data_IF_466225750543
#
_entry.id   IF_466225750543
#
_cell.length_a   1.000
_cell.length_b   1.000
_cell.length_c   1.000
_cell.angle_alpha   90.00
_cell.angle_beta   90.00
_cell.angle_gamma   90.00
#
_symmetry.space_group_name_H-M   'P 1'
#
loop_
_entity.id
_entity.type
_entity.pdbx_description
1 polymer ?
#
# COMPACT_ATOMS: atom_id res chain seq x y z
N UNK A 1 47.84 8.62 -16.48
CA UNK A 1 48.93 8.05 -17.85
C UNK A 1 48.94 8.98 -18.70
N UNK A 2 49.73 9.34 -19.68
CA UNK A 2 49.48 9.81 -21.09
C UNK A 2 48.62 8.61 -21.83
N UNK A 3 47.70 9.20 -22.52
CA UNK A 3 46.57 8.50 -23.16
C UNK A 3 46.32 8.74 -24.42
N UNK A 4 46.64 7.84 -25.78
CA UNK A 4 46.85 8.02 -27.02
C UNK A 4 45.46 8.27 -27.55
N UNK A 5 45.26 9.36 -28.54
CA UNK A 5 44.50 10.17 -28.77
C UNK A 5 43.25 9.43 -29.71
N UNK A 6 43.74 8.13 -30.26
CA UNK A 6 42.45 7.45 -30.84
C UNK A 6 41.32 6.59 -29.67
N UNK A 7 41.72 6.59 -27.93
CA UNK A 7 40.87 5.86 -27.38
C UNK A 7 39.63 7.13 -27.02
N UNK A 8 39.07 7.38 -27.52
CA UNK A 8 37.87 7.92 -26.87
C UNK A 8 37.07 7.06 -26.00
N UNK A 9 36.82 7.20 -24.73
CA UNK A 9 36.31 6.52 -23.19
C UNK A 9 34.28 7.14 -23.87
N UNK A 10 34.12 8.04 -24.60
CA UNK A 10 32.82 8.63 -24.83
C UNK A 10 32.31 8.26 -26.42
N UNK A 11 32.33 7.01 -26.59
CA UNK A 11 31.66 6.83 -28.07
C UNK A 11 30.23 6.55 -27.99
N UNK A 12 29.95 7.41 -28.23
CA UNK A 12 28.04 7.09 -28.16
C UNK A 12 27.18 5.60 -28.46
N UNK A 13 28.25 5.13 -29.86
CA UNK A 13 27.77 3.78 -30.01
C UNK A 13 27.80 3.04 -29.62
N UNK A 14 29.11 2.94 -28.89
CA UNK A 14 29.58 1.96 -27.58
C UNK A 14 28.36 2.43 -26.71
N UNK A 15 28.00 3.18 -26.02
CA UNK A 15 27.13 3.59 -24.49
C UNK A 15 25.80 2.83 -25.23
N UNK A 16 25.24 3.19 -26.38
CA UNK A 16 24.09 2.24 -26.43
C UNK A 16 23.99 1.57 -26.64
N UNK A 17 25.28 0.34 -27.39
CA UNK A 17 25.41 -0.87 -27.06
C UNK A 17 25.40 -1.39 -25.61
N UNK A 18 26.38 -1.07 -25.17
CA UNK A 18 26.09 -1.17 -23.71
C UNK A 18 24.87 -0.89 -23.06
N UNK A 19 24.06 0.06 -23.25
CA UNK A 19 22.32 0.65 -22.40
C UNK A 19 21.34 -0.52 -23.19
N UNK A 20 21.64 -1.15 -24.21
CA UNK A 20 21.01 -2.18 -24.64
C UNK A 20 21.14 -3.68 -24.33
N UNK A 21 22.60 -4.29 -24.03
CA UNK A 21 22.75 -5.38 -23.75
C UNK A 21 22.23 -5.33 -22.29
N UNK A 22 22.33 -4.02 -21.30
CA UNK A 22 21.76 -4.09 -19.70
C UNK A 22 20.33 -4.04 -20.03
N UNK A 23 19.83 -3.41 -20.57
CA UNK A 23 18.10 -3.75 -21.13
C UNK A 23 18.03 -4.87 -21.16
N UNK A 24 18.14 -5.65 -22.09
CA UNK A 24 18.13 -7.37 -22.49
C UNK A 24 18.39 -8.01 -21.01
N UNK A 25 19.21 -7.62 -20.38
CA UNK A 25 19.24 -8.62 -19.23
C UNK A 25 18.62 -8.05 -17.96
N UNK A 26 18.33 -7.13 -18.15
CA UNK A 26 16.65 -6.81 -17.45
C UNK A 26 15.38 -7.02 -17.76
N UNK A 27 15.28 -7.18 -19.04
CA UNK A 27 14.16 -7.90 -19.45
C UNK A 27 14.27 -9.44 -19.29
N UNK A 28 15.52 -10.19 -19.41
CA UNK A 28 15.32 -11.66 -19.13
C UNK A 28 15.29 -12.27 -17.58
N UNK A 29 16.36 -11.20 -16.64
CA UNK A 29 16.31 -11.39 -15.16
C UNK A 29 15.44 -10.92 -14.03
N UNK A 30 15.08 -9.59 -14.95
CA UNK A 30 14.48 -8.64 -14.02
C UNK A 30 12.92 -9.25 -14.13
N UNK A 31 12.11 -8.50 -12.76
CA UNK A 31 10.55 -8.57 -12.39
C UNK A 31 10.24 -7.70 -12.48
N UNK A 32 8.74 -7.66 -13.16
CA UNK A 32 7.80 -6.53 -13.56
C UNK A 32 7.23 -5.91 -12.63
N UNK A 33 7.43 -4.58 -11.64
CA UNK A 33 6.93 -4.05 -10.80
C UNK A 33 6.59 -2.88 -11.29
N UNK A 34 5.52 -2.08 -10.15
CA UNK A 34 4.98 -0.96 -10.74
C UNK A 34 5.64 0.31 -9.94
N UNK A 35 5.63 0.96 -10.48
CA UNK A 35 6.45 2.02 -10.26
C UNK A 35 4.89 3.61 -9.76
N UNK A 36 5.35 3.91 -8.70
CA UNK A 36 4.27 4.79 -8.18
C UNK A 36 4.64 6.15 -7.87
N UNK A 37 4.22 7.00 -8.47
CA UNK A 37 5.13 8.31 -8.09
C UNK A 37 4.18 9.17 -6.99
N UNK A 38 4.41 9.82 -6.07
CA UNK A 38 3.97 10.36 -4.70
C UNK A 38 3.75 11.92 -5.53
N UNK A 39 2.17 12.01 -5.25
CA UNK A 39 1.54 13.70 -5.40
C UNK A 39 1.51 14.00 -3.95
N UNK A 40 1.98 15.21 -3.95
CA UNK A 40 2.22 16.20 -3.16
C UNK A 40 1.07 17.08 -3.06
N UNK A 41 0.03 16.75 -2.19
CA UNK A 41 -1.09 17.65 -1.86
C UNK A 41 -0.76 18.90 -0.89
N UNK A 42 -0.91 19.43 -1.24
CA UNK A 42 -0.71 21.41 -0.57
C UNK A 42 -1.11 21.34 0.74
N UNK A 43 0.22 21.84 1.71
CA UNK A 43 0.56 21.77 2.64
C UNK A 43 -0.76 22.72 3.08
N UNK A 44 -1.10 22.59 4.18
CA UNK A 44 -2.69 23.63 5.13
C UNK A 44 -1.70 24.67 5.58
N UNK A 45 -1.20 25.90 4.91
CA UNK A 45 -0.14 26.42 5.83
C UNK A 45 -1.22 27.45 6.85
N UNK A 46 -2.72 27.40 7.25
CA UNK A 46 -3.63 27.90 8.36
C UNK A 46 -2.66 26.58 9.98
N UNK A 47 -2.95 25.40 9.47
CA UNK A 47 -2.72 24.81 10.34
C UNK A 47 -0.84 24.44 10.72
N UNK A 48 -0.54 24.08 9.71
CA UNK A 48 0.87 23.46 8.97
C UNK A 48 0.97 21.93 9.30
N UNK A 49 0.07 21.63 9.32
CA UNK A 49 -0.15 19.78 8.93
C UNK A 49 0.12 19.87 7.85
N UNK A 50 0.86 18.59 7.06
CA UNK A 50 1.04 17.98 6.17
C UNK A 50 -0.60 16.89 6.03
N UNK A 51 -1.01 17.36 4.71
CA UNK A 51 -2.38 16.24 4.35
C UNK A 51 -1.30 14.92 4.10
N UNK A 52 -1.94 13.89 4.47
CA UNK A 52 -1.63 12.73 3.71
C UNK A 52 -1.05 12.81 2.09
N UNK A 53 -0.42 11.75 1.63
CA UNK A 53 0.38 11.52 0.56
C UNK A 53 -0.75 11.16 -0.42
N UNK A 54 -0.75 11.63 -1.53
CA UNK A 54 -1.83 10.87 -2.66
C UNK A 54 -1.04 9.91 -3.71
N UNK A 55 -1.67 9.00 -3.80
CA UNK A 55 -1.24 8.51 -5.50
C UNK A 55 -1.97 7.89 -5.79
N UNK A 56 -2.00 8.42 -7.29
CA UNK A 56 -3.30 8.72 -8.60
C UNK A 56 -2.62 8.14 -9.58
N UNK A 57 -1.41 7.74 -9.61
CA UNK A 57 -0.85 6.61 -10.83
C UNK A 57 -0.10 5.65 -10.76
N UNK A 58 0.04 4.23 -11.57
CA UNK A 58 0.78 3.40 -11.47
C UNK A 58 1.60 3.25 -12.78
N UNK A 59 2.75 2.95 -12.84
CA UNK A 59 3.50 2.35 -14.27
C UNK A 59 3.94 1.09 -14.18
N UNK A 60 3.88 0.47 -15.20
CA UNK A 60 4.49 -0.91 -15.14
C UNK A 60 5.65 -0.79 -15.48
N UNK A 61 6.80 -1.25 -14.76
CA UNK A 61 8.48 -0.94 -15.58
C UNK A 61 9.32 -2.59 -15.02
N UNK A 62 10.08 -2.88 -15.92
CA UNK A 62 11.33 -3.58 -15.27
C UNK A 62 12.14 -3.29 -14.48
N UNK A 63 12.21 -4.16 -13.26
CA UNK A 63 13.44 -3.54 -12.15
C UNK A 63 14.10 -5.22 -12.08
N UNK A 64 15.20 -4.91 -11.67
CA UNK A 64 16.10 -5.99 -10.95
C UNK A 64 16.02 -5.88 -9.21
N UNK A 65 15.74 -6.93 -8.91
CA UNK A 65 16.00 -6.88 -7.54
C UNK A 65 17.59 -7.28 -7.09
N UNK A 66 18.19 -6.70 -7.21
CA UNK A 66 19.81 -6.87 -6.10
C UNK A 66 19.66 -7.30 -4.79
N UNK A 67 19.23 -8.49 -4.71
CA UNK A 67 19.29 -8.98 -3.10
C UNK A 67 20.65 -9.11 -2.81
N UNK A 68 20.90 -8.94 -1.86
CA UNK A 68 21.92 -8.89 -1.44
C UNK A 68 22.04 -10.53 -0.52
N UNK A 69 22.28 -11.26 -1.36
CA UNK A 69 22.06 -12.27 -0.39
C UNK A 69 23.11 -12.67 0.27
N UNK A 70 22.56 -12.99 1.79
CA UNK A 70 23.83 -12.85 2.86
C UNK A 70 23.14 -11.40 3.50
N UNK A 71 22.28 -11.67 4.67
CA UNK A 71 22.36 -12.47 5.84
C UNK A 71 24.33 -11.57 6.55
N UNK A 72 24.94 -10.70 6.03
CA UNK A 72 25.68 -10.31 6.16
C UNK A 72 25.27 -9.51 7.18
N UNK A 73 24.75 -9.16 8.32
CA UNK A 73 24.02 -8.33 9.15
C UNK A 73 24.31 -6.69 8.38
N UNK A 74 23.15 -5.88 8.17
CA UNK A 74 23.54 -4.39 8.95
C UNK A 74 23.46 -4.68 10.59
N UNK A 75 24.39 -4.58 10.75
CA UNK A 75 24.65 -5.40 12.24
C UNK A 75 23.99 -4.04 13.09
N UNK A 76 22.49 -4.93 13.72
CA UNK A 76 21.70 -4.40 14.68
C UNK A 76 22.04 -2.86 14.68
N UNK A 77 21.39 -2.03 14.25
CA UNK A 77 21.57 -0.83 14.45
C UNK A 77 20.89 -0.54 15.27
N UNK A 78 21.53 -0.18 16.83
CA UNK A 78 21.41 0.34 17.87
C UNK A 78 21.35 1.65 18.05
N UNK A 79 19.89 2.12 17.13
CA UNK A 79 18.91 3.38 17.77
C UNK A 79 18.78 3.45 18.91
N UNK A 80 19.49 4.16 19.48
CA UNK A 80 19.01 4.79 21.14
C UNK A 80 17.83 4.10 21.47
N UNK A 81 16.87 4.13 20.88
CA UNK A 81 15.21 4.14 21.09
C UNK A 81 14.53 2.87 20.65
N UNK A 82 15.11 1.57 20.02
CA UNK A 82 14.29 0.26 20.08
C UNK A 82 15.27 -0.27 18.49
N UNK A 83 14.82 -1.41 18.79
CA UNK A 83 15.14 -2.75 18.10
C UNK A 83 14.49 -2.04 16.84
N UNK A 84 14.28 -1.73 15.73
CA UNK A 84 13.49 -1.48 14.07
C UNK A 84 13.95 -2.57 13.05
N UNK A 85 13.66 -3.37 13.20
CA UNK A 85 14.41 -3.96 11.52
C UNK A 85 13.11 -3.95 10.40
N UNK A 86 13.41 -2.93 9.33
CA UNK A 86 12.96 -2.79 8.40
C UNK A 86 13.91 -3.60 7.42
N UNK A 87 12.34 -4.00 6.52
CA UNK A 87 12.85 -4.81 5.54
C UNK A 87 13.64 -3.98 4.34
N UNK A 88 14.43 -4.12 3.59
CA UNK A 88 15.43 -3.12 2.70
C UNK A 88 15.26 -3.67 1.08
N UNK A 89 15.46 -3.43 0.63
CA UNK A 89 15.92 -3.99 -0.90
C UNK A 89 16.50 -2.67 -1.67
N UNK A 90 17.62 -3.47 -2.45
CA UNK A 90 18.02 -2.31 -3.61
C UNK A 90 17.13 -2.88 -5.33
N UNK A 91 16.56 -1.77 -5.90
CA UNK A 91 15.99 -2.18 -7.32
C UNK A 91 16.65 -1.28 -8.21
N UNK A 92 17.33 -2.16 -9.71
CA UNK A 92 17.76 -1.53 -10.31
C UNK A 92 16.93 -1.48 -11.51
N UNK A 93 17.13 -0.70 -12.52
CA UNK A 93 16.13 -0.20 -13.51
C UNK A 93 16.86 0.63 -14.46
N UNK A 94 16.66 0.15 -15.62
CA UNK A 94 17.15 1.45 -16.72
C UNK A 94 16.89 2.43 -16.73
N UNK A 95 18.04 3.56 -17.41
CA UNK A 95 17.72 4.99 -17.41
C UNK A 95 16.35 5.21 -18.53
N UNK A 96 16.72 4.94 -19.55
CA UNK A 96 16.79 4.51 -20.83
C UNK A 96 15.18 4.20 -21.03
N UNK A 97 14.73 2.54 -20.47
CA UNK A 97 13.26 2.56 -20.03
C UNK A 97 12.38 3.42 -19.25
N UNK A 98 13.04 3.72 -17.86
CA UNK A 98 12.49 5.36 -17.24
C UNK A 98 12.03 6.01 -18.08
N UNK A 99 12.29 6.43 -18.67
CA UNK A 99 12.78 7.72 -19.75
C UNK A 99 11.49 7.76 -20.98
N UNK A 100 11.64 6.31 -21.51
CA UNK A 100 10.21 5.98 -22.43
C UNK A 100 8.93 5.71 -21.69
N UNK A 101 8.95 5.27 -20.53
CA UNK A 101 7.90 4.38 -20.02
C UNK A 101 7.14 5.73 -19.15
N UNK A 102 7.73 6.64 -18.22
CA UNK A 102 7.63 7.69 -17.44
C UNK A 102 7.49 8.89 -17.70
N UNK A 103 8.86 9.06 -18.30
CA UNK A 103 9.35 10.12 -18.91
C UNK A 103 8.61 11.10 -19.61
N UNK A 104 8.49 10.16 -20.71
CA UNK A 104 6.99 10.68 -22.06
C UNK A 104 5.62 11.20 -21.72
N UNK A 105 5.07 10.25 -20.30
CA UNK A 105 3.77 10.55 -20.09
C UNK A 105 3.45 11.88 -18.84
N UNK A 106 4.26 11.77 -17.97
CA UNK A 106 4.74 12.81 -16.63
C UNK A 106 5.12 13.92 -17.14
N UNK A 107 4.34 14.71 -18.25
CA UNK A 107 4.95 16.26 -18.55
C UNK A 107 4.93 17.33 -17.58
N UNK A 108 4.73 17.05 -16.66
CA UNK A 108 4.07 17.76 -15.32
C UNK A 108 5.63 17.90 -14.39
N UNK A 109 5.97 17.00 -14.39
CA UNK A 109 7.45 16.71 -13.76
C UNK A 109 8.72 17.16 -14.21
N UNK A 110 9.14 18.25 -13.65
CA UNK A 110 10.79 18.85 -13.89
C UNK A 110 11.84 17.26 -13.69
N UNK A 111 11.25 16.47 -13.31
CA UNK A 111 12.51 15.59 -12.89
C UNK A 111 12.70 14.08 -13.77
N UNK A 112 13.48 14.09 -14.52
CA UNK A 112 14.10 13.02 -15.26
C UNK A 112 14.46 11.29 -14.48
N UNK A 113 14.09 11.63 -13.40
CA UNK A 113 14.48 10.74 -12.54
C UNK A 113 13.32 10.21 -11.51
N UNK A 114 13.72 8.85 -10.74
CA UNK A 114 12.96 8.46 -10.06
C UNK A 114 12.96 9.67 -8.74
N UNK A 115 12.59 9.91 -7.94
CA UNK A 115 12.04 10.70 -6.45
C UNK A 115 12.37 10.11 -5.14
N UNK A 116 12.52 10.74 -4.60
CA UNK A 116 12.67 9.88 -2.74
C UNK A 116 10.87 10.09 -2.63
N UNK A 117 10.53 9.12 -1.50
CA UNK A 117 9.24 9.19 -1.20
C UNK A 117 8.43 8.34 -2.26
N UNK A 118 8.80 8.28 -3.35
CA UNK A 118 7.86 7.50 -4.08
C UNK A 118 7.51 6.10 -3.67
N UNK A 119 6.83 5.52 -4.72
CA UNK A 119 6.85 3.92 -4.44
C UNK A 119 6.45 2.62 -5.09
N UNK A 120 7.19 1.70 -4.90
CA UNK A 120 7.03 0.58 -6.01
C UNK A 120 6.68 -0.57 -5.25
N UNK A 121 5.54 -1.25 -6.03
CA UNK A 121 4.85 -2.13 -5.81
C UNK A 121 5.04 -3.24 -6.48
N UNK A 122 5.21 -4.62 -5.94
CA UNK A 122 6.09 -5.91 -5.95
C UNK A 122 4.80 -6.88 -6.07
N UNK A 123 4.23 -7.16 -7.19
CA UNK A 123 2.94 -8.18 -7.39
C UNK A 123 2.97 -9.25 -6.92
N UNK A 124 3.85 -10.23 -6.80
CA UNK A 124 4.31 -11.18 -6.28
C UNK A 124 4.21 -11.33 -4.89
N UNK A 125 5.06 -10.57 -3.96
CA UNK A 125 4.83 -10.37 -2.53
C UNK A 125 3.13 -9.64 -1.96
N UNK A 126 3.00 -8.72 -2.79
CA UNK A 126 1.85 -7.82 -2.46
C UNK A 126 2.41 -6.73 -1.67
N UNK A 127 3.40 -6.75 -1.94
CA UNK A 127 4.22 -5.33 -0.84
C UNK A 127 4.80 -4.07 -1.32
N UNK A 128 4.97 -3.04 -1.00
CA UNK A 128 4.78 -1.61 -1.37
C UNK A 128 6.58 -0.96 -0.56
N UNK A 129 7.40 -1.11 -1.30
CA UNK A 129 8.73 0.02 -1.16
C UNK A 129 8.56 1.21 -1.51
N UNK A 130 8.89 2.05 -0.14
CA UNK A 130 9.32 3.51 -0.43
C UNK A 130 10.83 3.51 -1.17
N UNK A 131 11.12 4.70 -1.84
CA UNK A 131 12.38 4.92 -2.43
C UNK A 131 13.08 5.92 -1.35
N UNK A 132 13.83 5.34 -0.75
CA UNK A 132 14.84 6.31 0.39
C UNK A 132 15.78 7.32 -0.17
N UNK A 133 16.44 6.65 -0.97
CA UNK A 133 17.68 7.33 -2.12
C UNK A 133 17.71 6.59 -3.35
N UNK A 134 17.88 7.37 -3.96
CA UNK A 134 18.29 6.92 -5.56
C UNK A 134 19.66 7.43 -5.83
N UNK A 135 20.61 6.33 -5.98
CA UNK A 135 22.44 7.00 -6.53
C UNK A 135 21.75 6.62 -8.02
N UNK A 136 22.74 7.69 -8.17
CA UNK A 136 22.81 8.76 -10.01
C UNK A 136 24.55 9.06 -10.28
N UNK A 137 24.73 8.99 -9.38
CA UNK A 137 26.46 8.53 -9.56
C UNK A 137 27.38 7.76 -8.72
N UNK A 138 28.18 7.06 -9.37
CA UNK A 138 29.58 6.31 -9.12
C UNK A 138 30.54 6.71 -9.80
N UNK A 139 31.59 6.95 -8.96
CA UNK A 139 32.84 7.35 -8.83
C UNK A 139 33.81 6.80 -10.65
N UNK A 140 33.14 5.32 -10.97
CA UNK A 140 34.04 5.00 -12.11
C UNK A 140 32.58 4.21 -12.78
N UNK A 141 32.62 5.48 -14.42
CA UNK A 141 31.62 4.46 -15.40
C UNK A 141 32.50 3.46 -15.87
N UNK A 142 32.11 2.97 -16.30
CA UNK A 142 32.25 2.09 -18.10
C UNK A 142 31.79 3.19 -19.21
N UNK A 143 32.67 3.53 -19.98
CA UNK A 143 31.96 4.44 -20.67
C UNK A 143 31.73 5.84 -20.59
N UNK A 144 31.58 6.43 -19.02
CA UNK A 144 31.47 7.75 -18.96
C UNK A 144 30.30 7.61 -18.89
N UNK A 145 29.40 7.05 -18.71
CA UNK A 145 27.72 6.82 -18.56
C UNK A 145 27.42 5.51 -17.59
N UNK A 146 26.37 6.13 -16.81
CA UNK A 146 25.66 5.74 -15.93
C UNK A 146 24.48 4.77 -16.20
N UNK A 147 24.35 3.85 -16.95
CA UNK A 147 23.19 3.35 -17.71
C UNK A 147 21.53 2.67 -16.57
N UNK A 148 21.90 2.74 -15.45
CA UNK A 148 21.28 2.28 -14.63
C UNK A 148 20.53 3.12 -13.81
N UNK A 149 19.69 3.08 -13.00
CA UNK A 149 19.22 3.98 -11.48
C UNK A 149 19.03 2.92 -10.42
N UNK A 150 19.93 3.22 -9.05
CA UNK A 150 20.27 2.19 -8.22
C UNK A 150 19.16 2.62 -7.71
N UNK A 151 18.08 2.13 -6.35
CA UNK A 151 16.82 2.69 -5.55
C UNK A 151 17.05 1.90 -4.04
N UNK A 152 17.87 2.39 -3.53
CA UNK A 152 17.68 1.85 -2.09
C UNK A 152 15.83 2.17 -1.36
N UNK A 153 15.60 0.94 -1.22
CA UNK A 153 13.89 1.30 -0.46
C UNK A 153 14.02 0.91 0.30
N UNK A 154 12.88 0.93 1.64
CA UNK A 154 12.35 0.52 2.55
C UNK A 154 11.10 -0.11 2.54
N UNK A 155 10.48 -1.45 3.04
CA UNK A 155 8.76 -1.91 3.02
C UNK A 155 8.37 -0.19 3.79
N UNK A 156 7.18 0.10 2.78
CA UNK A 156 6.32 1.44 2.84
C UNK A 156 5.19 0.89 4.48
N UNK A 157 5.03 1.68 5.54
CA UNK A 157 4.30 1.88 5.88
C UNK A 157 3.25 2.40 5.86
N UNK A 158 2.03 2.01 5.87
CA UNK A 158 0.73 2.96 5.56
C UNK A 158 0.25 3.65 7.02
N UNK A 159 -0.03 5.25 6.16
CA UNK A 159 -0.17 5.70 7.45
C UNK A 159 -1.18 6.96 6.68
N UNK A 160 -2.64 6.68 6.33
CA UNK A 160 -3.20 7.21 6.15
C UNK A 160 -3.58 7.91 4.53
N UNK A 161 -2.48 7.45 3.87
CA UNK A 161 -2.59 7.80 2.33
C UNK A 161 -3.49 7.06 1.44
N UNK A 162 -4.22 8.16 0.49
CA UNK A 162 -4.46 7.89 -0.15
C UNK A 162 -4.33 7.52 -2.00
N UNK A 163 -4.72 5.84 -2.19
CA UNK A 163 -4.32 4.98 -3.45
C UNK A 163 -5.48 4.67 -4.17
N UNK A 164 -5.35 5.70 -5.59
CA UNK A 164 -6.22 5.79 -6.28
C UNK A 164 -5.84 5.69 -7.61
N UNK A 165 -4.77 4.19 -7.72
CA UNK A 165 -4.18 3.82 -9.13
C UNK A 165 -4.77 4.19 -10.55
N UNK A 166 -5.77 3.05 -10.14
CA UNK A 166 -7.05 2.48 -11.05
C UNK A 166 -6.04 1.31 -11.30
N UNK A 167 -5.10 0.57 -10.70
CA UNK A 167 -4.67 -0.96 -10.30
C UNK A 167 -5.12 -1.70 -9.44
N UNK A 168 -6.65 -2.63 -9.85
CA UNK A 168 -7.00 -3.67 -8.38
C UNK A 168 -6.27 -4.06 -7.50
N UNK A 169 -5.05 -4.75 -8.29
CA UNK A 169 -3.84 -5.37 -7.22
C UNK A 169 -3.19 -4.19 -6.02
N UNK A 170 -3.47 -3.12 -6.22
CA UNK A 170 -2.23 -1.58 -5.73
C UNK A 170 -3.95 -1.21 -4.95
N UNK A 171 -4.68 -1.26 -5.25
CA UNK A 171 -6.36 -0.16 -4.69
C UNK A 171 -6.62 -1.41 -3.55
N UNK A 172 -6.67 -2.99 -4.06
CA UNK A 172 -7.17 -3.70 -2.69
C UNK A 172 -6.08 -3.84 -1.42
N UNK A 173 -4.83 -3.83 -1.87
CA UNK A 173 -3.83 -3.81 -1.11
C UNK A 173 -4.09 -2.93 0.39
N UNK A 174 -4.18 -1.40 -0.31
CA UNK A 174 -4.91 -0.26 0.70
C UNK A 174 -5.27 -0.91 1.27
N UNK A 175 -7.16 -1.08 0.68
CA UNK A 175 -7.94 -1.92 1.76
C UNK A 175 -8.16 -2.70 2.76
N UNK A 176 -6.96 -3.64 2.47
CA UNK A 176 -6.55 -4.51 3.09
C UNK A 176 -5.61 -3.94 4.32
N UNK A 177 -4.87 -2.83 4.24
CA UNK A 177 -3.56 -2.72 5.33
C UNK A 177 -4.54 -1.62 5.97
N UNK A 178 -6.16 -0.91 5.48
CA UNK A 178 -6.53 -0.03 6.63
C UNK A 178 -7.52 -0.61 7.74
N UNK A 179 -7.73 0.07 8.51
CA UNK A 179 -8.29 -0.94 9.92
C UNK A 179 -9.44 -1.16 9.00
N UNK A 180 -10.44 -2.42 9.45
CA UNK A 180 -11.26 -2.73 9.20
C UNK A 180 -12.31 -3.42 9.77
N UNK A 181 -13.54 -3.50 10.40
CA UNK A 181 -14.33 -4.14 10.92
C UNK A 181 -15.13 -5.22 9.88
N UNK A 182 -14.72 -6.28 10.08
CA UNK A 182 -15.20 -7.53 9.58
C UNK A 182 -16.74 -7.76 9.97
N UNK A 183 -17.74 -7.88 9.34
CA UNK A 183 -19.32 -8.29 9.84
C UNK A 183 -19.91 -9.25 8.45
N UNK A 184 -20.71 -10.10 9.46
CA UNK A 184 -21.38 -11.08 8.66
C UNK A 184 -22.83 -10.58 8.88
N UNK A 185 -23.76 -10.48 7.59
CA UNK A 185 -25.00 -9.86 7.31
C UNK A 185 -25.56 -10.92 6.85
N UNK A 186 -27.13 -10.86 7.22
CA UNK A 186 -27.65 -11.21 6.85
C UNK A 186 -29.10 -10.83 5.86
N UNK A 187 -29.66 -10.83 4.83
CA UNK A 187 -30.63 -10.14 3.92
C UNK A 187 -31.50 -10.75 3.49
N UNK A 188 -32.67 -10.18 2.86
CA UNK A 188 -33.51 -11.27 2.48
C UNK A 188 -34.07 -10.37 0.97
N UNK A 189 -33.89 -11.59 0.79
CA UNK A 189 -34.41 -11.88 -1.07
C UNK A 189 -33.09 -11.49 -1.76
N UNK A 190 -31.65 -11.86 -1.84
CA UNK A 190 -30.88 -11.08 -2.78
C UNK A 190 -30.15 -9.67 -2.50
N UNK A 191 -30.47 -9.34 -2.20
CA UNK A 191 -30.33 -7.34 -2.25
C UNK A 191 -29.16 -7.60 -1.31
N UNK A 192 -28.04 -7.87 -2.10
CA UNK A 192 -26.85 -7.68 -1.50
C UNK A 192 -26.62 -6.25 -1.80
N UNK A 193 -25.47 -5.65 -0.92
CA UNK A 193 -24.92 -4.47 -1.09
C UNK A 193 -23.80 -3.99 -2.21
N UNK A 194 -23.70 -3.11 -2.83
CA UNK A 194 -22.44 -2.89 -3.82
C UNK A 194 -20.85 -2.81 -3.01
N UNK A 195 -20.14 -2.81 -3.81
CA UNK A 195 -18.59 -3.00 -3.34
C UNK A 195 -18.23 -1.20 -3.53
N UNK A 196 -17.76 -0.61 -1.87
CA UNK A 196 -17.91 1.03 -1.93
C UNK A 196 -18.57 1.69 -1.58
N UNK A 197 -19.70 1.02 -1.93
CA UNK A 197 -20.99 1.95 -0.87
C UNK A 197 -20.64 2.25 0.57
N UNK A 198 -21.58 3.72 0.74
CA UNK A 198 -21.52 3.77 2.13
C UNK A 198 -22.95 3.03 2.62
N UNK A 199 -22.61 2.74 4.34
CA UNK A 199 -23.53 2.10 4.73
C UNK A 199 -23.93 2.75 6.01
N UNK A 200 -24.80 2.25 6.67
CA UNK A 200 -25.31 3.42 7.91
C UNK A 200 -26.40 2.61 8.77
N UNK A 201 -25.75 2.37 10.24
CA UNK A 201 -26.52 2.17 10.95
C UNK A 201 -27.14 2.95 12.45
N UNK A 202 -28.32 3.38 12.05
CA UNK A 202 -29.37 4.52 12.89
C UNK A 202 -29.24 3.61 14.50
N UNK A 203 -28.42 3.84 15.57
CA UNK A 203 -28.45 3.85 16.73
C UNK A 203 -29.88 4.17 17.76
N UNK A 204 -29.71 5.59 17.11
CA UNK A 204 -30.89 6.54 18.60
C UNK A 204 -31.53 7.82 17.23
N UNK A 205 -33.21 7.42 17.60
CA UNK A 205 -33.73 8.56 16.74
C UNK A 205 -33.93 9.88 17.49
N UNK A 206 -33.51 8.97 18.80
CA UNK A 206 -34.10 10.76 19.86
C UNK A 206 -33.12 10.42 20.43
N UNK A 207 -31.66 11.13 20.65
CA UNK A 207 -31.02 12.12 19.77
C UNK A 207 -30.71 11.05 18.49
N UNK A 208 -30.56 11.94 17.31
CA UNK A 208 -30.60 11.25 16.02
C UNK A 208 -29.63 10.84 15.95
N UNK A 209 -28.60 8.87 16.45
CA UNK A 209 -26.96 9.35 16.68
C UNK A 209 -27.17 7.35 15.58
N UNK A 210 -26.32 8.08 14.57
CA UNK A 210 -26.35 6.79 13.55
C UNK A 210 -24.43 6.70 12.84
N UNK A 211 -23.99 5.26 12.75
CA UNK A 211 -22.94 5.04 12.78
C UNK A 211 -22.71 4.92 11.21
N UNK A 212 -22.71 5.15 10.76
CA UNK A 212 -21.44 5.15 9.05
C UNK A 212 -20.48 4.73 8.79
N UNK A 213 -20.02 3.94 7.66
CA UNK A 213 -19.19 3.43 7.24
C UNK A 213 -18.90 2.97 5.91
N UNK A 214 -17.77 2.41 5.35
CA UNK A 214 -17.47 2.29 3.40
C UNK A 214 -17.41 0.88 3.27
N UNK A 215 -18.34 0.31 2.66
CA UNK A 215 -17.98 -1.38 2.17
C UNK A 215 -16.56 -1.02 1.61
N UNK A 216 -15.55 -2.17 2.05
CA UNK A 216 -14.39 -2.31 1.48
C UNK A 216 -14.19 -3.86 1.11
N UNK A 217 -14.86 -4.88 1.38
CA UNK A 217 -14.75 -5.54 0.48
C UNK A 217 -16.45 -6.46 1.08
N UNK A 218 -16.70 -7.55 -0.06
CA UNK A 218 -18.49 -7.44 -0.37
C UNK A 218 -18.00 -9.51 -0.77
N UNK A 219 -17.78 -10.00 0.21
CA UNK A 219 -17.75 -11.80 -0.16
C UNK A 219 -19.12 -12.30 0.15
N UNK A 220 -19.98 -12.61 -1.06
CA UNK A 220 -21.51 -13.46 -0.89
C UNK A 220 -21.22 -14.78 -1.00
N UNK A 221 -21.80 -15.14 0.34
CA UNK A 221 -21.98 -16.73 0.76
C UNK A 221 -22.98 -17.37 0.23
N UNK A 222 -24.03 -16.78 0.14
CA UNK A 222 -25.29 -16.98 -0.22
C UNK A 222 -26.37 -16.19 -0.62
N UNK A 223 -27.37 -16.32 -1.32
CA UNK A 223 -28.58 -15.24 -1.49
C UNK A 223 -28.89 -14.47 -0.34
N UNK A 224 -28.79 -15.26 0.91
CA UNK A 224 -29.17 -14.71 1.86
C UNK A 224 -28.12 -14.45 3.17
N UNK A 225 -26.97 -14.64 2.87
CA UNK A 225 -26.08 -13.68 3.86
C UNK A 225 -24.65 -13.56 2.76
N UNK A 226 -24.15 -12.26 3.15
CA UNK A 226 -22.66 -12.05 2.90
C UNK A 226 -21.75 -11.63 4.07
N UNK A 227 -20.72 -11.93 3.83
CA UNK A 227 -19.66 -11.26 4.52
C UNK A 227 -18.93 -9.77 4.05
N UNK A 228 -18.92 -8.82 5.06
CA UNK A 228 -18.42 -7.38 4.60
C UNK A 228 -17.56 -7.11 5.25
N UNK A 229 -16.20 -6.18 5.21
CA UNK A 229 -15.46 -5.60 5.75
C UNK A 229 -15.76 -3.67 5.14
N UNK A 230 -15.94 -3.27 6.74
CA UNK A 230 -16.32 -1.55 6.22
C UNK A 230 -15.02 -1.26 7.45
N UNK A 231 -14.75 -0.20 6.45
CA UNK A 231 -13.55 0.98 7.30
C UNK A 231 -14.09 2.30 7.08
N UNK A 232 -13.24 3.55 7.21
CA UNK A 232 -13.30 5.02 7.52
C UNK A 232 -15.04 5.12 8.41
N UNK A 233 -15.22 4.30 9.68
CA UNK A 233 -16.43 4.22 10.26
C UNK A 233 -16.24 6.12 11.33
N UNK A 234 -17.54 6.49 11.26
CA UNK A 234 -17.61 7.59 11.92
C UNK A 234 -19.19 7.60 12.39
N UNK A 235 -19.08 8.81 13.15
CA UNK A 235 -20.74 8.78 14.31
C UNK A 235 -21.04 10.56 13.81
N UNK A 236 -22.38 10.00 13.49
CA UNK A 236 -22.95 11.33 13.33
C UNK A 236 -24.21 11.71 14.67
N UNK A 237 -24.11 13.18 15.07
CA UNK A 237 -25.07 13.42 15.46
C UNK A 237 -24.92 12.77 17.35
N UNK A 238 -23.33 12.21 17.50
CA UNK A 238 -22.81 12.42 19.29
C UNK A 238 -21.16 13.01 18.90
N UNK A 239 -20.76 13.21 19.94
CA UNK A 239 -19.11 13.46 20.22
C UNK A 239 -18.60 12.44 20.66
N UNK A 240 -19.43 11.09 21.25
CA UNK A 240 -18.76 9.79 21.37
C UNK A 240 -18.52 8.98 20.59
N UNK A 241 -17.58 8.49 20.13
CA UNK A 241 -17.33 7.13 19.49
C UNK A 241 -18.59 6.39 19.89
N UNK A 242 -19.49 5.91 18.64
CA UNK A 242 -20.07 4.27 18.72
C UNK A 242 -19.72 3.75 17.51
N UNK A 243 -20.07 2.24 17.84
CA UNK A 243 -19.54 1.35 17.22
C UNK A 243 -21.17 0.57 16.75
N UNK A 244 -21.08 -0.40 15.34
CA UNK A 244 -21.99 -1.37 15.13
C UNK A 244 -22.11 -2.01 16.13
N UNK A 245 -23.95 -2.17 15.74
CA UNK A 245 -23.76 -3.47 17.08
C UNK A 245 -24.32 -4.54 16.23
N UNK A 246 -24.75 -5.95 16.69
CA UNK A 246 -25.69 -6.85 16.05
C UNK A 246 -27.14 -6.66 16.23
N UNK A 247 -27.95 -7.14 15.62
CA UNK A 247 -29.69 -6.61 15.59
C UNK A 247 -30.26 -7.03 14.62
N UNK A 248 -30.94 -7.80 14.92
CA UNK A 248 -32.13 -8.53 14.22
C UNK A 248 -32.93 -7.80 13.74
N UNK A 249 -32.99 -6.11 14.30
CA UNK A 249 -34.85 -5.20 13.67
C UNK A 249 -34.02 -3.57 13.35
N UNK A 250 -32.58 -3.50 13.99
CA UNK A 250 -31.81 -2.26 13.60
C UNK A 250 -31.22 -3.06 12.15
N UNK A 251 -31.73 -2.58 10.95
CA UNK A 251 -31.01 -2.16 9.71
C UNK A 251 -29.73 -1.60 9.46
N UNK A 252 -28.80 -2.41 8.39
CA UNK A 252 -27.63 -1.40 8.25
C UNK A 252 -27.88 -1.09 7.26
N UNK A 253 -28.23 -0.15 6.39
CA UNK A 253 -28.88 -0.07 5.47
C UNK A 253 -27.62 1.19 3.97
N UNK A 254 -27.21 0.77 2.71
CA UNK A 254 -26.66 1.48 1.62
C UNK A 254 -27.16 2.11 1.28
N UNK A 255 -26.38 3.38 0.96
CA UNK A 255 -26.27 4.76 0.58
C UNK A 255 -26.92 4.67 -0.97
N UNK A 256 -26.32 3.47 -1.95
CA UNK A 256 -26.49 3.44 -3.19
C UNK A 256 -27.32 2.48 -3.44
N UNK A 257 -26.95 1.19 -2.90
CA UNK A 257 -28.19 0.60 -3.29
C UNK A 257 -29.45 0.17 -2.65
N UNK A 258 -29.48 1.06 -1.62
CA UNK A 258 -31.01 1.27 -0.91
C UNK A 258 -31.39 0.54 -0.14
N UNK A 259 -30.46 -0.97 0.24
CA UNK A 259 -31.02 -2.34 0.08
C UNK A 259 -30.55 -1.91 1.85
N UNK A 260 -31.57 -2.79 3.20
CA UNK A 260 -31.45 -3.11 4.53
C UNK A 260 -30.96 -4.46 4.66
N UNK A 261 -29.65 -4.84 5.25
CA UNK A 261 -29.32 -5.78 5.66
C UNK A 261 -29.12 -5.78 6.97
N UNK A 262 -29.41 -7.15 7.58
CA UNK A 262 -29.39 -7.17 9.08
C UNK A 262 -27.45 -7.77 9.59
N UNK A 263 -26.90 -7.22 10.60
CA UNK A 263 -25.62 -7.64 11.57
C UNK A 263 -25.60 -8.90 12.08
N UNK A 264 -25.65 -9.77 11.51
CA UNK A 264 -25.50 -10.93 12.39
C UNK A 264 -24.85 -11.36 13.25
N UNK A 265 -23.69 -10.85 12.81
CA UNK A 265 -22.07 -11.10 13.74
C UNK A 265 -20.86 -10.10 13.58
N UNK A 266 -20.35 -9.43 14.12
CA UNK A 266 -19.10 -8.24 13.99
C UNK A 266 -17.97 -8.88 14.35
N UNK A 267 -16.83 -9.79 13.80
CA UNK A 267 -15.70 -9.99 13.64
C UNK A 267 -14.74 -9.22 15.08
N UNK A 268 -14.63 -9.31 15.73
CA UNK A 268 -13.47 -8.62 16.53
C UNK A 268 -12.43 -9.45 16.89
N UNK A 269 -11.27 -9.10 17.81
CA UNK A 269 -9.65 -9.80 17.73
C UNK A 269 -10.20 -11.15 18.22
N UNK A 270 -10.94 -11.41 18.90
CA UNK A 270 -10.89 -12.93 19.37
C UNK A 270 -11.73 -13.67 18.22
N UNK A 271 -12.63 -13.62 16.85
CA UNK A 271 -12.40 -13.82 16.23
C UNK A 271 -11.84 -14.47 14.79
N UNK A 272 -10.80 -13.16 14.28
CA UNK A 272 -9.37 -13.22 13.90
C UNK A 272 -8.29 -14.12 14.31
N UNK A 273 -8.03 -15.48 13.82
CA UNK A 273 -7.34 -16.20 14.20
C UNK A 273 -5.82 -15.40 12.92
N UNK A 274 -5.84 -14.69 12.36
CA UNK A 274 -4.78 -13.65 12.04
C UNK A 274 -5.57 -12.79 11.91
N UNK A 275 -4.01 -11.40 11.78
CA UNK A 275 -4.51 -10.20 10.72
C UNK A 275 -4.28 -10.48 9.80
N UNK A 276 -4.74 -9.97 8.71
CA UNK A 276 -4.19 -9.89 6.91
C UNK A 276 -3.34 -9.27 7.12
N UNK A 277 -3.00 -7.73 7.97
CA UNK A 277 -1.47 -7.40 7.96
C UNK A 277 -0.30 -7.87 8.51
N UNK A 278 -0.83 -8.63 9.97
CA UNK A 278 0.42 -9.31 10.59
C UNK A 278 0.43 -10.82 10.54
N UNK A 279 0.77 -11.51 10.17
CA UNK A 279 0.67 -12.99 10.40
C UNK A 279 1.16 -13.25 11.70
N UNK A 280 2.41 -12.56 12.48
CA UNK A 280 3.00 -12.85 13.60
C UNK A 280 2.25 -12.04 14.66
N UNK A 281 1.18 -11.32 14.28
CA UNK A 281 0.65 -10.51 15.45
C UNK A 281 -0.42 -12.24 16.54
N UNK A 282 0.59 -12.01 17.70
CA UNK A 282 -0.22 -13.36 18.81
C UNK A 282 -1.29 -12.43 19.74
N UNK A 283 -2.40 -11.35 19.43
CA UNK A 283 -2.92 -11.15 19.59
C UNK A 283 -4.11 -11.83 20.29
N UNK A 284 -4.47 -12.55 19.47
CA UNK A 284 -5.81 -13.70 20.01
C UNK A 284 -4.98 -14.65 20.65
N UNK A 285 -3.69 -14.80 20.66
CA UNK A 285 -3.47 -15.87 21.94
C UNK A 285 -2.75 -14.80 23.01
N UNK A 286 -2.75 -13.88 23.25
CA UNK A 286 -3.01 -12.94 24.72
C UNK A 286 -4.35 -13.00 24.95
N UNK A 287 -5.40 -12.63 24.22
CA UNK A 287 -6.92 -12.57 24.64
C UNK A 287 -7.07 -14.04 25.34
N UNK A 288 -6.94 -14.93 24.93
CA UNK A 288 -7.07 -16.45 25.14
C UNK A 288 -6.77 -16.65 26.32
N UNK A 289 -5.32 -16.31 26.48
CA UNK A 289 -4.71 -16.76 28.10
C UNK A 289 -5.00 -15.66 28.85
N UNK A 290 -5.26 -14.22 28.84
CA UNK A 290 -6.18 -13.13 29.72
C UNK A 290 -7.45 -13.84 30.03
N UNK A 291 -8.20 -14.10 29.11
CA UNK A 291 -9.21 -14.62 29.74
C UNK A 291 -9.63 -16.09 30.36
N UNK A 292 -8.09 -16.81 30.42
CA UNK A 292 -8.13 -17.96 30.87
C UNK A 292 -7.32 -18.06 32.63
N UNK A 293 -6.92 -16.48 32.94
CA UNK A 293 -6.37 -15.79 33.89
C UNK A 293 -8.45 -15.51 35.22
N UNK A 294 -8.65 -14.66 34.81
CA UNK A 294 -9.84 -14.32 35.57
C UNK A 294 -11.16 -14.91 34.84
N UNK A 295 -11.73 -15.89 35.61
CA UNK A 295 -13.38 -16.44 36.04
C UNK A 295 -13.67 -15.39 36.88
N UNK A 296 -14.72 -14.21 36.50
CA UNK A 296 -15.73 -13.96 37.63
C UNK A 296 -17.24 -14.54 37.63
N UNK A 297 -17.06 -15.76 37.72
CA UNK A 297 -18.48 -16.72 37.51
C UNK A 297 -18.81 -16.50 39.34
#
# INVERSE_FOLDING_TARGET
MPRSVYFSQAVKSEQNLYEDLIIESLKIFGQDVYYIPRALVSRDDILGEDRASKFDDAYLIEAYIENTDGFEGAGDLYQKFGLEIRDEATFIMSRRQWNNLVGVWNNSVETNKPQEGDLIFLPMSNSFFEISFVEDEQPFYQLSNLPVYKMQCSLFEYNDEDFDTGVDAIDVTQVQASYQVGMDITLTGGNHFTLGERVTQVISTDPAVSVYGEIQTLTKTSNIAASISVSNIGVTGSTDAKDFFVSPTVGLTGAESGHTCFISDIKNVADAEAFPSDSQAENYAFEIEADGFLDFT
#
